data_IF_011302818872
#
_entry.id   IF_011302818872
#
_cell.length_a   1.000
_cell.length_b   1.000
_cell.length_c   1.000
_cell.angle_alpha   90.00
_cell.angle_beta   90.00
_cell.angle_gamma   90.00
#
_symmetry.space_group_name_H-M   'P 1'
#
loop_
_entity.id
_entity.type
_entity.pdbx_description
1 polymer ?
#
# COMPACT_ATOMS: atom_id res chain seq x y z
N UNK A 1 9.84 -10.43 10.65
CA UNK A 1 8.41 -9.28 11.06
C UNK A 1 7.73 -9.71 10.08
N UNK A 2 6.49 -10.02 10.36
CA UNK A 2 5.63 -10.25 9.45
C UNK A 2 5.15 -8.66 8.77
N UNK A 3 4.72 -8.02 7.55
CA UNK A 3 4.73 -6.99 6.98
C UNK A 3 3.37 -6.62 6.96
N UNK A 4 3.41 -5.72 8.59
CA UNK A 4 2.09 -4.91 8.53
C UNK A 4 2.27 -3.50 8.20
N UNK A 5 3.13 -3.12 7.67
CA UNK A 5 4.26 -1.82 6.97
C UNK A 5 4.93 -1.89 6.16
N UNK A 6 4.98 -0.83 5.14
CA UNK A 6 5.96 -0.77 4.22
C UNK A 6 6.14 0.77 4.73
N UNK A 7 7.32 0.56 5.23
CA UNK A 7 7.98 1.92 5.07
C UNK A 7 9.46 2.10 3.94
N UNK A 8 9.46 3.72 3.93
CA UNK A 8 10.17 3.85 2.99
C UNK A 8 10.72 5.26 2.80
N UNK A 9 11.74 5.41 2.12
CA UNK A 9 12.28 6.97 1.89
C UNK A 9 12.51 7.26 0.47
N UNK A 10 11.87 8.51 0.24
CA UNK A 10 12.61 9.23 -1.45
C UNK A 10 13.21 10.05 -1.26
N UNK A 11 14.56 10.37 -1.92
CA UNK A 11 15.26 11.78 -2.12
C UNK A 11 14.47 12.50 -3.31
N UNK A 12 14.12 13.82 -2.67
CA UNK A 12 13.68 15.13 -3.33
C UNK A 12 14.69 15.75 -4.10
N UNK A 13 14.93 15.51 -5.28
CA UNK A 13 15.86 16.52 -6.29
C UNK A 13 15.46 18.08 -6.46
N UNK A 14 14.85 18.49 -5.91
CA UNK A 14 14.37 20.16 -6.25
C UNK A 14 14.03 20.78 -5.00
N UNK A 15 14.59 21.72 -5.15
CA UNK A 15 14.74 23.16 -3.68
C UNK A 15 13.64 23.57 -3.47
N UNK A 16 12.46 22.92 -3.66
CA UNK A 16 10.70 23.17 -4.14
C UNK A 16 10.02 23.36 -2.52
N UNK A 17 9.75 24.27 -2.69
CA UNK A 17 8.56 24.67 -1.05
C UNK A 17 8.21 23.45 -0.71
N UNK A 18 8.27 23.03 0.65
CA UNK A 18 7.47 21.38 1.25
C UNK A 18 5.93 21.66 1.23
N UNK A 19 5.54 22.97 1.11
CA UNK A 19 3.54 23.23 0.90
C UNK A 19 3.36 22.47 -0.66
N UNK A 20 4.49 23.02 -1.83
CA UNK A 20 4.10 22.57 -2.37
C UNK A 20 4.17 21.43 -2.76
N UNK A 21 5.30 20.74 -2.42
CA UNK A 21 5.91 19.30 -2.50
C UNK A 21 4.38 18.21 -1.71
N UNK A 22 4.05 18.87 -0.51
CA UNK A 22 2.80 17.66 0.10
C UNK A 22 1.85 18.18 -0.91
N UNK A 23 1.20 19.38 -1.14
CA UNK A 23 0.38 19.42 -1.74
C UNK A 23 0.54 18.40 -3.35
N UNK A 24 1.50 18.82 -3.79
CA UNK A 24 1.36 17.54 -5.24
C UNK A 24 1.43 16.15 -4.90
N UNK A 25 1.98 15.79 -3.44
CA UNK A 25 1.67 14.39 -3.39
C UNK A 25 0.09 14.29 -2.22
N UNK A 26 -0.34 15.48 -2.54
CA UNK A 26 -1.98 14.97 -1.82
C UNK A 26 -2.91 15.21 -3.34
N UNK A 27 -2.72 16.12 -3.90
CA UNK A 27 -3.36 15.86 -5.41
C UNK A 27 -3.52 14.56 -6.03
N UNK A 28 -2.18 14.41 -6.22
CA UNK A 28 -2.09 12.74 -6.94
C UNK A 28 -2.51 11.42 -6.33
N UNK A 29 -2.75 11.26 -4.73
CA UNK A 29 -2.99 10.54 -3.91
C UNK A 29 -4.34 10.52 -4.17
N UNK A 30 -5.11 11.63 -4.41
CA UNK A 30 -6.69 12.33 -4.83
C UNK A 30 -6.98 11.59 -6.07
N UNK A 31 -6.03 11.75 -7.15
CA UNK A 31 -5.89 11.44 -8.07
C UNK A 31 -6.05 10.05 -8.43
N UNK A 32 -4.94 9.31 -7.86
CA UNK A 32 -5.11 8.04 -8.03
C UNK A 32 -6.59 7.36 -6.92
N UNK A 33 -7.19 7.87 -6.25
CA UNK A 33 -9.09 7.75 -5.71
C UNK A 33 -8.87 7.21 -3.90
N UNK A 34 -7.45 8.28 -3.45
CA UNK A 34 -8.05 8.35 -1.78
C UNK A 34 -8.86 8.16 -1.51
N UNK A 35 -9.54 7.68 -0.39
CA UNK A 35 -10.80 8.06 -0.02
C UNK A 35 -10.84 9.04 0.57
N UNK A 36 -9.50 9.64 1.51
CA UNK A 36 -9.40 10.27 2.22
C UNK A 36 -8.12 11.04 2.16
N UNK A 37 -7.18 12.31 1.55
CA UNK A 37 -6.10 12.77 2.37
C UNK A 37 -6.45 14.18 2.88
N UNK A 38 -5.46 14.53 3.76
CA UNK A 38 -5.09 15.81 4.22
C UNK A 38 -3.71 15.80 4.84
N UNK A 39 -3.22 17.21 4.69
CA UNK A 39 -2.16 18.13 5.24
C UNK A 39 -2.73 18.34 6.66
N UNK A 40 -2.04 17.84 7.45
CA UNK A 40 -1.51 18.30 9.07
C UNK A 40 0.04 17.97 9.46
N UNK A 41 0.13 19.46 10.30
CA UNK A 41 1.52 19.36 11.23
C UNK A 41 2.77 19.06 9.79
N UNK A 42 2.95 19.32 8.80
CA UNK A 42 3.79 18.97 7.72
C UNK A 42 3.96 17.56 7.10
N UNK A 43 2.69 17.04 7.37
CA UNK A 43 2.31 15.40 6.98
C UNK A 43 1.62 15.35 6.66
N UNK A 44 1.43 14.58 5.12
CA UNK A 44 0.28 14.19 4.48
C UNK A 44 0.08 13.11 4.91
N UNK A 45 -1.73 12.96 5.56
CA UNK A 45 -2.14 11.40 5.88
C UNK A 45 -3.17 11.58 4.75
N UNK A 46 -3.08 9.82 4.20
CA UNK A 46 -4.66 9.54 3.61
C UNK A 46 -4.77 8.11 3.69
N UNK A 47 -5.96 7.72 3.52
CA UNK A 47 -6.86 6.39 3.20
C UNK A 47 -7.50 6.02 1.98
N UNK A 48 -6.90 4.93 2.04
CA UNK A 48 -7.34 4.29 1.23
C UNK A 48 -9.07 3.32 0.71
N UNK A 49 -9.63 3.20 -0.39
CA UNK A 49 -11.00 2.76 -0.30
C UNK A 49 -10.38 1.03 -0.47
N UNK A 50 -11.24 0.19 0.22
CA UNK A 50 -11.13 -1.54 0.54
C UNK A 50 -11.47 -1.78 -1.22
N UNK A 51 -12.32 -1.18 -1.73
CA UNK A 51 -12.84 -2.09 -2.81
C UNK A 51 -12.98 -0.50 -4.08
N UNK A 52 -11.99 -1.06 -4.77
CA UNK A 52 -11.54 -0.46 -5.95
C UNK A 52 -11.59 -0.81 -6.91
N UNK A 53 -13.45 -1.11 -7.89
CA UNK A 53 -13.26 -1.97 -9.02
C UNK A 53 -12.85 -0.87 -10.19
N UNK A 54 -11.22 -1.17 -10.09
CA UNK A 54 -10.34 -0.46 -11.43
C UNK A 54 -9.46 -1.21 -11.99
N UNK A 55 -9.47 -1.43 -13.15
CA UNK A 55 -9.34 -2.62 -14.06
C UNK A 55 -7.45 -1.71 -14.26
N UNK A 56 -7.10 -1.58 -12.91
CA UNK A 56 -5.06 -0.85 -13.34
C UNK A 56 -4.98 -1.76 -12.42
N UNK A 57 -3.84 -2.37 -12.00
CA UNK A 57 -2.91 -2.56 -10.88
C UNK A 57 -2.71 -1.32 -10.10
N UNK A 58 -3.57 -0.94 -9.44
CA UNK A 58 -3.33 0.16 -8.94
C UNK A 58 -2.37 -0.07 -7.45
N UNK A 59 -0.81 1.22 -7.33
CA UNK A 59 0.00 0.86 -6.44
C UNK A 59 0.02 1.16 -5.20
N UNK A 60 -1.51 1.62 -4.76
CA UNK A 60 -1.62 2.46 -3.98
C UNK A 60 -2.95 1.37 -2.89
N UNK A 61 -3.21 0.03 -3.87
CA UNK A 61 -4.93 -0.25 -3.07
C UNK A 61 -4.47 -1.34 -1.97
N UNK A 62 -3.16 -2.03 -2.35
CA UNK A 62 -3.12 -2.64 -0.69
C UNK A 62 -2.42 -2.04 0.65
N UNK A 63 -2.51 -0.41 0.51
CA UNK A 63 -2.34 0.38 1.61
C UNK A 63 -3.33 0.41 1.57
N UNK A 64 -3.90 0.17 2.84
CA UNK A 64 -5.24 1.29 3.75
C UNK A 64 -5.27 2.33 4.23
N UNK A 65 -3.99 2.68 4.93
CA UNK A 65 -3.63 4.06 5.65
C UNK A 65 -2.19 4.13 4.84
N UNK A 66 -1.63 5.69 5.05
CA UNK A 66 -0.01 5.98 5.08
C UNK A 66 -0.13 7.25 5.22
N UNK A 67 1.37 8.06 5.93
CA UNK A 67 1.84 8.68 6.20
C UNK A 67 2.91 9.03 5.58
N UNK A 68 2.93 10.69 5.11
CA UNK A 68 4.19 10.85 4.15
C UNK A 68 4.28 11.97 4.84
N UNK A 69 5.65 12.35 4.97
CA UNK A 69 6.54 13.84 5.33
C UNK A 69 7.76 14.08 5.36
N UNK A 70 8.20 15.55 5.24
CA UNK A 70 8.87 15.57 4.29
C UNK A 70 10.58 15.86 5.73
N UNK A 71 11.76 15.26 5.58
CA UNK A 71 12.56 15.81 6.52
C UNK A 71 13.87 16.34 5.43
N UNK A 72 14.20 17.69 6.36
CA UNK A 72 15.27 17.98 6.23
C UNK A 72 16.67 18.32 6.63
N UNK A 73 17.66 17.58 6.06
CA UNK A 73 19.07 17.14 6.44
C UNK A 73 20.24 18.08 5.95
N UNK A 74 20.44 19.29 6.70
CA UNK A 74 21.47 19.93 5.92
C UNK A 74 21.23 20.58 4.25
N UNK A 75 21.83 19.51 3.31
CA UNK A 75 21.62 19.86 2.11
C UNK A 75 20.57 18.95 1.06
N UNK A 76 20.32 18.04 1.79
CA UNK A 76 19.09 16.74 1.61
C UNK A 76 17.80 17.09 2.25
N UNK A 77 17.07 16.42 1.13
CA UNK A 77 15.16 16.85 1.52
C UNK A 77 14.58 15.09 1.38
N UNK A 78 13.78 14.55 2.18
CA UNK A 78 13.74 13.07 1.67
C UNK A 78 12.50 13.10 2.29
N UNK A 79 11.41 12.53 1.19
CA UNK A 79 9.93 12.41 1.73
C UNK A 79 10.11 10.61 2.48
N UNK A 80 9.53 10.70 3.45
CA UNK A 80 9.65 9.65 4.83
C UNK A 80 7.90 9.05 4.58
N UNK A 81 8.20 8.01 3.80
CA UNK A 81 6.60 7.22 4.12
C UNK A 81 6.21 6.02 5.17
N UNK A 82 5.45 5.79 5.53
CA UNK A 82 4.86 4.53 6.25
C UNK A 82 3.46 4.41 5.79
N UNK A 83 3.11 3.08 5.57
CA UNK A 83 2.27 2.75 4.65
C UNK A 83 1.37 1.29 5.56
N UNK A 84 0.25 0.99 5.91
CA UNK A 84 -0.42 0.18 6.42
C UNK A 84 -0.70 -0.82 5.67
N UNK A 85 -0.01 -2.09 5.89
CA UNK A 85 -1.37 -3.31 5.18
C UNK A 85 -1.87 -4.15 5.85
N UNK A 86 -2.23 -3.92 7.19
CA UNK A 86 -2.77 -4.49 8.28
C UNK A 86 -4.45 -5.48 7.89
N UNK A 87 -4.96 -4.57 7.02
CA UNK A 87 -6.89 -4.76 6.70
C UNK A 87 -6.79 -5.46 5.23
N UNK A 88 -5.55 -5.17 4.76
CA UNK A 88 -5.39 -5.96 3.30
C UNK A 88 -4.81 -7.46 3.75
N UNK A 89 -4.25 -7.71 4.83
CA UNK A 89 -3.53 -8.44 5.53
C UNK A 89 -4.96 -9.45 5.95
N UNK A 90 -6.18 -8.91 6.53
CA UNK A 90 -6.78 -9.34 7.18
C UNK A 90 -7.47 -9.69 6.33
N UNK A 91 -8.25 -9.55 5.08
CA UNK A 91 -8.96 -9.70 3.64
C UNK A 91 -8.36 -10.74 3.36
N UNK A 92 -7.05 -10.45 3.17
CA UNK A 92 -6.52 -11.45 1.80
C UNK A 92 -6.12 -13.31 3.08
N UNK A 93 -5.98 -13.02 4.46
CA UNK A 93 -6.40 -14.33 5.05
C UNK A 93 -7.53 -14.85 5.51
N UNK A 94 -8.77 -14.39 5.38
CA UNK A 94 -9.93 -14.34 5.46
C UNK A 94 -10.48 -15.03 4.54
N UNK A 95 -10.01 -14.51 3.67
CA UNK A 95 -10.75 -15.15 1.64
C UNK A 95 -9.59 -16.25 1.71
N UNK A 96 -8.30 -16.50 1.86
CA UNK A 96 -7.60 -17.40 2.09
C UNK A 96 -8.25 -19.15 2.70
N UNK A 97 -8.70 -18.24 3.93
CA UNK A 97 -9.15 -19.55 4.62
C UNK A 97 -10.55 -19.65 4.09
N UNK A 98 -11.50 -19.03 4.13
CA UNK A 98 -12.27 -19.33 3.08
C UNK A 98 -12.63 -20.56 2.11
N UNK A 99 -11.53 -20.04 1.46
CA UNK A 99 -11.41 -20.96 0.14
C UNK A 99 -11.29 -22.37 0.36
N UNK A 100 -10.08 -22.05 1.27
CA UNK A 100 -9.80 -23.69 1.94
C UNK A 100 -10.45 -24.69 2.79
N UNK A 101 -11.37 -24.19 3.26
CA UNK A 101 -12.76 -24.69 3.56
C UNK A 101 -13.41 -24.93 2.65
N UNK A 102 -14.08 -23.78 1.94
CA UNK A 102 -14.69 -24.92 0.70
C UNK A 102 -14.03 -25.82 -0.05
N UNK A 103 -12.69 -25.43 -0.44
CA UNK A 103 -12.14 -26.63 -1.12
C UNK A 103 -11.96 -28.24 -0.47
N UNK A 104 -11.98 -28.15 1.51
CA UNK A 104 -11.96 -29.22 1.86
C UNK A 104 -13.81 -29.49 2.02
N UNK A 105 -14.37 -28.83 1.92
CA UNK A 105 -15.97 -29.22 2.12
C UNK A 105 -16.41 -30.07 1.13
N UNK A 106 -15.94 -29.48 -0.41
CA UNK A 106 -16.28 -30.63 -1.47
C UNK A 106 -15.50 -31.45 -2.08
N UNK A 107 -14.46 -32.17 -1.33
CA UNK A 107 -14.25 -33.11 -0.70
C UNK A 107 -12.46 -33.39 -1.26
N UNK A 108 -11.70 -32.19 -1.85
CA UNK A 108 -10.35 -32.50 -1.62
C UNK A 108 -9.55 -33.03 -0.89
N UNK A 109 -8.47 -33.57 -0.93
CA UNK A 109 -7.61 -33.64 -0.08
C UNK A 109 -7.08 -32.66 0.80
N UNK A 110 -7.28 -32.81 2.16
CA UNK A 110 -6.86 -31.48 3.25
C UNK A 110 -4.92 -30.87 2.50
N UNK A 111 -4.59 -31.55 1.82
CA UNK A 111 -3.28 -31.39 1.29
C UNK A 111 -3.53 -30.28 0.44
N UNK A 112 -4.46 -30.46 -0.26
CA UNK A 112 -4.49 -29.64 -1.91
C UNK A 112 -5.07 -28.65 -0.83
N UNK A 113 -6.37 -28.44 -0.09
CA UNK A 113 -6.85 -27.49 0.92
C UNK A 113 -6.28 -26.77 0.87
N UNK A 114 -4.92 -26.83 1.63
CA UNK A 114 -4.39 -26.47 2.45
C UNK A 114 -3.41 -25.33 0.84
N UNK A 115 -2.62 -25.70 -0.05
CA UNK A 115 -2.50 -25.41 -1.13
C UNK A 115 -3.19 -24.30 -1.53
N UNK A 116 -3.92 -24.73 -2.23
CA UNK A 116 -5.16 -23.68 -2.07
C UNK A 116 -5.28 -22.44 -1.25
N UNK A 117 -5.25 -22.71 -0.40
CA UNK A 117 -5.49 -21.75 0.77
C UNK A 117 -4.41 -20.85 0.36
N UNK A 118 -3.00 -21.76 0.67
CA UNK A 118 -1.51 -20.91 0.29
C UNK A 118 -1.43 -19.99 -0.70
N UNK A 119 -1.94 -20.91 -2.02
CA UNK A 119 -1.43 -20.40 -2.81
C UNK A 119 -2.42 -18.94 -3.53
N UNK A 120 -3.79 -18.67 -2.89
CA UNK A 120 -4.74 -17.41 -3.28
C UNK A 120 -3.99 -16.51 -2.01
N UNK A 121 -3.74 -16.77 -0.77
CA UNK A 121 -2.88 -16.34 0.13
C UNK A 121 -2.05 -15.20 -0.39
N UNK A 122 -0.70 -16.34 -1.16
CA UNK A 122 0.82 -15.77 -1.79
C UNK A 122 0.24 -14.95 -2.88
N UNK A 123 -1.02 -15.13 -3.38
CA UNK A 123 -1.37 -14.39 -4.60
C UNK A 123 -1.96 -13.19 -4.39
N UNK A 124 -3.05 -13.04 -3.40
CA UNK A 124 -3.80 -12.16 -2.80
C UNK A 124 -2.96 -10.73 -2.10
N UNK A 125 -1.90 -11.29 -1.23
CA UNK A 125 -1.27 -11.12 -0.23
C UNK A 125 -0.18 -10.75 -0.56
N UNK A 126 0.85 -11.63 -1.21
CA UNK A 126 2.25 -11.78 -1.55
C UNK A 126 2.56 -10.73 -2.71
N UNK A 127 2.21 -11.12 -4.05
CA UNK A 127 2.27 -10.31 -4.90
C UNK A 127 1.74 -8.95 -4.93
N UNK A 128 1.04 -8.84 -4.64
CA UNK A 128 0.50 -7.37 -4.66
C UNK A 128 1.32 -6.29 -3.58
N UNK A 129 1.84 -6.94 -2.12
CA UNK A 129 3.01 -6.44 -1.46
C UNK A 129 3.89 -6.61 -2.04
N UNK A 130 4.62 -7.34 -2.74
CA UNK A 130 5.80 -7.25 -3.41
C UNK A 130 6.06 -5.97 -4.59
N UNK A 131 4.79 -6.07 -5.03
CA UNK A 131 4.35 -4.81 -6.47
C UNK A 131 4.16 -3.70 -5.72
N UNK A 132 3.66 -3.60 -4.46
CA UNK A 132 3.43 -2.00 -4.42
C UNK A 132 4.91 -1.58 -3.49
N UNK A 133 5.73 -2.03 -2.67
CA UNK A 133 6.05 -1.90 -2.21
C UNK A 133 7.75 -1.56 -3.02
N UNK A 134 7.57 -2.39 -4.29
CA UNK A 134 8.77 -2.07 -4.94
C UNK A 134 8.35 -0.57 -6.21
N UNK A 135 7.03 -0.18 -6.29
CA UNK A 135 6.49 0.68 -7.06
C UNK A 135 6.31 1.61 -6.30
N UNK A 136 6.13 2.04 -5.22
CA UNK A 136 5.77 3.26 -4.10
C UNK A 136 6.62 4.60 -4.12
N UNK A 137 7.57 3.84 -3.97
CA UNK A 137 8.88 4.99 -4.02
C UNK A 137 9.12 5.76 -5.03
N UNK A 138 9.36 4.78 -6.26
CA UNK A 138 8.81 5.40 -7.61
C UNK A 138 7.48 6.20 -8.00
N UNK A 139 6.40 5.89 -7.71
CA UNK A 139 5.67 6.60 -7.70
C UNK A 139 5.55 8.14 -7.32
N UNK A 140 6.03 7.84 -5.30
CA UNK A 140 6.12 8.90 -4.82
C UNK A 140 7.47 10.15 -5.38
N UNK A 141 8.16 9.58 -6.34
CA UNK A 141 9.63 10.06 -6.35
C UNK A 141 8.77 11.16 -7.65
N UNK A 142 8.07 10.81 -8.06
CA UNK A 142 6.91 11.32 -9.34
C UNK A 142 6.24 12.45 -9.05
N UNK A 143 5.37 12.16 -8.11
CA UNK A 143 4.49 13.25 -6.93
C UNK A 143 5.05 14.85 -6.51
N UNK A 144 6.52 14.55 -6.25
CA UNK A 144 7.20 15.38 -5.22
C UNK A 144 7.94 16.18 -6.54
#
# INVERSE_FOLDING_TARGET
>A
MFPFSVDGRVRLQSARNDDQVLKGVQDRLDATGATWSAIRDGVVIFRMSLVKASNRWNILDPYERGEIRIVRRRDEAWLIYRNSTRRMLAIATGLSLAAGLVAGVIGQDPVLALGVSGAIWLGLFGLNYLIAAARFGGWLSRAA
#
